data_IF_440763070737
#
_entry.id   IF_440763070737
#
_cell.length_a   1.000
_cell.length_b   1.000
_cell.length_c   1.000
_cell.angle_alpha   90.00
_cell.angle_beta   90.00
_cell.angle_gamma   90.00
#
_symmetry.space_group_name_H-M   'P 1'
#
loop_
_entity.id
_entity.type
_entity.pdbx_description
1 polymer ?
#
# COMPACT_ATOMS: atom_id res chain seq x y z
N UNK A 1 -17.74 -7.85 36.68
CA UNK A 1 -18.76 -6.85 36.12
C UNK A 1 -18.41 -6.82 34.55
N UNK A 2 -19.04 -6.89 33.45
CA UNK A 2 -18.61 -6.76 32.14
C UNK A 2 -18.92 -5.62 31.51
N UNK A 3 -17.97 -5.00 31.42
CA UNK A 3 -18.27 -3.92 30.77
C UNK A 3 -18.59 -4.17 28.99
N UNK A 4 -19.59 -3.64 29.02
CA UNK A 4 -20.38 -3.93 27.37
C UNK A 4 -19.79 -2.98 26.50
N UNK A 5 -18.50 -2.75 26.33
CA UNK A 5 -17.67 -2.13 25.35
C UNK A 5 -17.83 -2.97 23.82
N UNK A 6 -18.79 -2.43 23.36
CA UNK A 6 -18.50 -2.73 21.85
C UNK A 6 -17.14 -2.83 21.13
N UNK A 7 -16.34 -1.96 21.64
CA UNK A 7 -15.35 -1.47 20.99
C UNK A 7 -13.98 -1.41 22.55
N UNK A 8 -12.83 -2.33 22.14
CA UNK A 8 -11.74 -2.03 23.03
C UNK A 8 -10.82 -0.89 21.95
N UNK A 9 -10.42 0.21 22.34
CA UNK A 9 -9.32 0.85 21.88
C UNK A 9 -8.07 0.50 21.75
N UNK A 10 -7.59 -0.41 22.79
CA UNK A 10 -6.11 -1.15 22.80
C UNK A 10 -6.32 -2.41 21.26
N UNK A 11 -7.03 -2.21 21.79
CA UNK A 11 -7.54 -4.03 20.50
C UNK A 11 -7.45 -3.21 18.74
N UNK A 12 -8.04 -2.32 18.62
CA UNK A 12 -8.56 -0.98 17.83
C UNK A 12 -7.08 -0.68 17.29
N UNK A 13 -6.57 -0.28 18.03
CA UNK A 13 -4.68 0.32 17.80
C UNK A 13 -3.99 -0.71 17.54
N UNK A 14 -3.88 -1.85 17.95
CA UNK A 14 -2.97 -3.29 17.69
C UNK A 14 -3.42 -3.74 16.57
N UNK A 15 -5.03 -3.70 15.75
CA UNK A 15 -5.32 -4.05 14.91
C UNK A 15 -5.55 -3.17 13.47
N UNK A 16 -4.87 -1.58 13.52
CA UNK A 16 -5.15 -0.30 12.77
C UNK A 16 -3.52 -1.11 11.78
N UNK A 17 -2.39 -1.10 12.45
CA UNK A 17 -1.68 -0.83 10.71
C UNK A 17 -2.20 -1.92 10.31
N UNK A 18 -2.58 -3.66 10.53
CA UNK A 18 -3.25 -4.65 10.08
C UNK A 18 -4.25 -4.34 8.77
N UNK A 19 -5.32 -3.42 9.34
CA UNK A 19 -6.45 -2.94 8.47
C UNK A 19 -5.91 -1.98 7.17
N UNK A 20 -5.07 -0.84 7.56
CA UNK A 20 -4.55 0.25 6.63
C UNK A 20 -3.61 -0.18 5.81
N UNK A 21 -2.72 -1.54 6.30
CA UNK A 21 -2.04 -2.31 5.03
C UNK A 21 -2.82 -3.24 4.58
N UNK A 22 -3.55 -3.71 5.01
CA UNK A 22 -4.65 -4.43 3.86
C UNK A 22 -5.06 -3.61 3.06
N UNK A 23 -6.33 -2.61 3.26
CA UNK A 23 -6.63 -1.47 2.11
C UNK A 23 -5.19 -0.77 1.33
N UNK A 24 -4.06 0.02 1.77
CA UNK A 24 -3.45 -0.32 0.90
C UNK A 24 -2.62 -1.30 -0.40
N UNK A 25 -3.05 -2.83 0.32
CA UNK A 25 -2.52 -3.84 -0.38
C UNK A 25 -3.33 -4.19 -1.88
N UNK A 26 -4.67 -3.95 -1.09
CA UNK A 26 -5.88 -4.30 -1.95
C UNK A 26 -5.73 -2.84 -2.93
N UNK A 27 -5.90 -1.63 -2.90
CA UNK A 27 -5.61 -0.59 -3.65
C UNK A 27 -4.65 -0.86 -4.56
N UNK A 28 -3.15 -1.63 -4.05
CA UNK A 28 -2.21 -1.65 -5.41
C UNK A 28 -2.66 -3.16 -6.24
N UNK A 29 -3.49 -3.95 -5.34
CA UNK A 29 -4.23 -4.80 -6.50
C UNK A 29 -5.21 -4.49 -7.62
N UNK A 30 -6.10 -3.56 -7.12
CA UNK A 30 -6.86 -2.92 -7.80
C UNK A 30 -6.30 -2.02 -9.03
N UNK A 31 -5.38 -1.34 -8.62
CA UNK A 31 -5.05 -1.08 -9.70
C UNK A 31 -3.87 -1.91 -10.45
N UNK A 32 -3.88 -2.67 -10.35
CA UNK A 32 -2.91 -3.82 -11.12
C UNK A 32 -4.13 -4.52 -12.23
N UNK A 33 -4.61 -4.74 -11.65
CA UNK A 33 -6.36 -5.43 -12.30
C UNK A 33 -7.00 -4.84 -13.65
N UNK A 34 -7.25 -3.60 -12.76
CA UNK A 34 -7.71 -2.32 -13.96
C UNK A 34 -7.01 -1.97 -14.90
N UNK A 35 -6.13 -1.30 -14.29
CA UNK A 35 -5.29 -0.82 -15.52
C UNK A 35 -4.75 -2.22 -16.39
N UNK A 36 -4.45 -3.07 -16.01
CA UNK A 36 -4.31 -4.08 -17.37
C UNK A 36 -5.04 -3.70 -18.72
N UNK A 37 -6.48 -3.80 -18.05
CA UNK A 37 -7.20 -3.49 -19.15
C UNK A 37 -7.30 -2.49 -20.33
N UNK A 38 -6.22 -1.33 -20.07
CA UNK A 38 -5.82 -0.39 -21.01
C UNK A 38 -4.39 -1.03 -21.46
N UNK A 39 -3.83 -1.79 -21.25
CA UNK A 39 -3.08 -2.73 -22.01
C UNK A 39 -3.36 -3.52 -22.90
N UNK A 40 -4.54 -3.91 -22.31
CA UNK A 40 -5.07 -5.43 -23.21
C UNK A 40 -5.16 -4.85 -25.09
N UNK A 41 -4.57 -6.05 -25.54
CA UNK A 41 -4.37 -5.54 -27.39
C UNK A 41 -5.80 -5.05 -28.13
N UNK A 42 -6.82 -5.77 -27.99
CA UNK A 42 -8.42 -5.02 -27.72
C UNK A 42 -8.53 -3.58 -27.22
N UNK A 43 -8.04 -3.07 -26.55
CA UNK A 43 -8.33 -1.70 -25.62
C UNK A 43 -6.75 -0.69 -26.33
N UNK A 44 -5.47 -1.40 -26.88
CA UNK A 44 -4.61 -0.29 -26.79
C UNK A 44 -5.23 0.58 -27.31
N UNK A 45 -5.32 0.64 -28.67
CA UNK A 45 -5.31 2.08 -29.55
C UNK A 45 -5.74 3.09 -28.70
N UNK A 46 -7.45 2.32 -28.33
CA UNK A 46 -8.34 3.76 -27.59
C UNK A 46 -7.57 4.05 -26.49
N UNK A 47 -6.93 3.33 -25.73
CA UNK A 47 -6.12 3.71 -24.09
C UNK A 47 -5.54 4.65 -24.44
N UNK A 48 -4.36 4.09 -25.65
CA UNK A 48 -3.43 5.33 -25.63
C UNK A 48 -3.53 6.90 -25.87
N UNK A 49 -4.62 6.76 -26.53
CA UNK A 49 -5.53 8.12 -26.51
C UNK A 49 -5.54 9.02 -25.05
N UNK A 50 -6.56 8.18 -24.39
CA UNK A 50 -7.37 8.46 -23.12
C UNK A 50 -6.16 8.71 -21.83
N UNK A 51 -5.24 7.83 -21.63
CA UNK A 51 -4.16 7.07 -20.52
C UNK A 51 -3.98 8.36 -20.12
N UNK A 52 -3.10 9.42 -21.07
CA UNK A 52 -2.34 10.16 -20.37
C UNK A 52 -3.46 11.08 -19.82
N UNK A 53 -4.28 11.79 -19.73
CA UNK A 53 -6.05 12.15 -19.36
C UNK A 53 -6.14 11.39 -17.87
N UNK A 54 -6.16 10.54 -18.60
CA UNK A 54 -6.36 9.50 -16.84
C UNK A 54 -5.62 9.81 -15.88
N UNK A 55 -4.79 9.45 -16.07
CA UNK A 55 -3.50 9.75 -15.36
C UNK A 55 -3.84 10.93 -14.64
N UNK A 56 -3.25 12.18 -15.74
CA UNK A 56 -3.79 13.39 -15.41
C UNK A 56 -4.38 13.55 -14.01
N UNK A 57 -5.82 12.64 -14.09
CA UNK A 57 -6.78 12.96 -13.08
C UNK A 57 -6.80 11.95 -12.24
N UNK A 58 -6.58 10.80 -11.99
CA UNK A 58 -6.82 9.64 -11.09
C UNK A 58 -5.38 9.81 -10.26
N UNK A 59 -4.47 9.52 -10.95
CA UNK A 59 -3.41 9.70 -10.35
C UNK A 59 -2.84 10.63 -9.26
N UNK A 60 -3.52 11.71 -9.04
CA UNK A 60 -3.24 12.87 -7.92
C UNK A 60 -4.20 12.40 -6.98
N UNK A 61 -5.41 11.71 -7.17
CA UNK A 61 -5.87 11.59 -6.09
C UNK A 61 -5.40 10.28 -5.22
N UNK A 62 -5.38 9.43 -6.68
CA UNK A 62 -4.56 8.25 -5.98
C UNK A 62 -3.29 8.00 -5.09
N UNK A 63 -2.08 8.86 -5.22
CA UNK A 63 -1.10 9.21 -4.38
C UNK A 63 -1.69 9.72 -2.98
N UNK A 64 -2.63 10.52 -2.98
CA UNK A 64 -2.97 11.07 -1.35
C UNK A 64 -3.97 9.87 -1.07
N UNK A 65 -4.55 8.93 -1.53
CA UNK A 65 -4.78 7.86 -0.39
C UNK A 65 -4.03 6.67 -0.26
N UNK A 66 -2.83 6.32 -0.83
CA UNK A 66 -1.89 5.84 -0.62
C UNK A 66 -0.92 6.48 0.28
N UNK A 67 -0.64 7.34 0.33
CA UNK A 67 0.08 8.61 1.40
C UNK A 67 -0.58 8.15 2.63
N UNK A 68 -1.88 8.64 2.63
CA UNK A 68 -2.86 8.71 3.92
C UNK A 68 -3.13 7.27 4.79
N UNK A 69 -3.01 5.71 3.92
CA UNK A 69 -2.90 4.76 4.07
C UNK A 69 -1.53 4.29 4.91
N UNK A 70 -0.51 4.48 4.35
CA UNK A 70 0.70 3.73 4.49
C UNK A 70 1.01 5.55 5.99
N UNK A 71 0.62 6.56 5.91
CA UNK A 71 1.02 7.16 7.08
C UNK A 71 -0.05 6.74 8.46
N UNK A 72 -0.76 5.78 8.25
CA UNK A 72 -1.68 6.04 8.94
C UNK A 72 -1.13 3.89 9.54
N UNK A 73 -0.37 3.41 8.83
CA UNK A 73 0.05 2.57 9.03
C UNK A 73 1.40 2.40 9.87
N UNK A 74 2.46 3.26 9.71
CA UNK A 74 3.82 3.79 10.04
C UNK A 74 2.99 4.35 11.32
N UNK A 75 1.83 5.72 11.56
CA UNK A 75 1.70 6.21 12.87
C UNK A 75 1.01 5.14 13.90
N UNK A 76 -0.03 4.35 13.36
CA UNK A 76 -0.54 2.89 14.77
C UNK A 76 0.31 1.97 14.99
N UNK A 77 1.59 1.87 13.75
CA UNK A 77 2.55 0.96 14.51
C UNK A 77 3.78 1.49 15.45
N UNK A 78 3.68 2.89 15.28
CA UNK A 78 4.35 3.71 15.88
C UNK A 78 4.12 3.80 17.18
N UNK A 79 2.89 3.60 17.52
CA UNK A 79 1.79 4.34 18.80
C UNK A 79 2.07 2.97 19.14
N UNK A 80 1.70 1.75 18.96
CA UNK A 80 1.46 0.67 19.14
C UNK A 80 2.95 0.28 20.27
N UNK A 81 4.32 0.70 19.46
CA UNK A 81 5.35 0.40 19.93
C UNK A 81 5.77 1.05 21.09
N UNK A 82 5.48 2.51 21.09
CA UNK A 82 5.77 3.28 22.21
C UNK A 82 4.99 2.82 23.27
N UNK A 83 3.55 2.78 23.17
CA UNK A 83 2.15 2.42 24.32
C UNK A 83 2.56 1.31 25.33
N UNK A 84 3.08 0.22 24.63
CA UNK A 84 2.83 -0.77 25.22
C UNK A 84 3.93 -1.70 24.97
N UNK A 85 5.14 -0.86 25.19
CA UNK A 85 6.51 -1.93 24.64
C UNK A 85 6.78 -3.04 25.14
N UNK A 86 6.08 -3.03 27.00
CA UNK A 86 6.70 -4.36 27.92
C UNK A 86 5.78 -5.64 27.04
N UNK A 87 4.60 -5.28 26.85
CA UNK A 87 4.16 -6.36 26.69
C UNK A 87 4.27 -6.63 25.07
N UNK A 88 4.02 -6.06 24.60
CA UNK A 88 4.83 -6.72 22.78
C UNK A 88 6.50 -6.56 22.74
N UNK A 89 7.14 -6.84 23.99
CA UNK A 89 8.74 -7.33 23.69
C UNK A 89 8.25 -8.69 24.71
N UNK A 90 7.04 -9.10 25.96
CA UNK A 90 6.98 -10.15 26.19
C UNK A 90 6.35 -11.19 24.71
N UNK A 91 5.47 -10.58 24.08
CA UNK A 91 4.72 -10.47 22.35
C UNK A 91 6.04 -11.85 21.52
N UNK A 92 7.59 -10.88 21.56
CA UNK A 92 8.48 -10.69 20.50
C UNK A 92 7.45 -10.17 18.96
N UNK A 93 6.07 -9.70 19.50
CA UNK A 93 5.40 -8.86 18.64
C UNK A 93 6.20 -7.04 18.06
N UNK A 94 7.10 -6.91 19.00
CA UNK A 94 7.44 -5.41 19.01
C UNK A 94 8.20 -5.67 17.63
N UNK A 95 8.94 -6.66 17.47
CA UNK A 95 9.42 -6.90 16.11
C UNK A 95 8.79 -7.28 14.53
N UNK A 96 7.76 -7.49 15.10
CA UNK A 96 6.63 -7.81 13.73
C UNK A 96 6.05 -6.36 13.45
N UNK A 97 5.83 -6.04 14.22
CA UNK A 97 5.02 -4.19 13.98
C UNK A 97 6.42 -3.50 13.58
N UNK A 98 7.65 -3.49 14.39
CA UNK A 98 8.52 -2.64 13.81
C UNK A 98 9.18 -2.93 11.92
N UNK A 99 8.99 -4.26 11.61
CA UNK A 99 9.37 -4.75 10.38
C UNK A 99 8.49 -4.28 9.59
N UNK A 100 7.04 -4.68 10.00
CA UNK A 100 5.80 -4.11 9.14
C UNK A 100 6.15 -2.67 8.74
N UNK A 101 6.24 -1.84 10.03
CA UNK A 101 7.00 -0.41 9.74
C UNK A 101 7.78 -0.32 8.16
N UNK A 102 9.12 -0.81 8.93
CA UNK A 102 10.11 -0.78 7.65
C UNK A 102 9.41 -1.31 6.61
N UNK A 103 9.31 -2.21 5.87
CA UNK A 103 8.43 -2.58 4.65
C UNK A 103 7.29 -1.24 4.39
N UNK A 104 6.93 -0.74 5.00
CA UNK A 104 5.75 0.12 4.80
C UNK A 104 7.01 1.33 4.66
N UNK A 105 7.62 1.87 4.89
CA UNK A 105 8.57 2.85 4.55
C UNK A 105 9.28 2.46 2.95
N UNK A 106 9.54 1.05 3.26
CA UNK A 106 10.06 0.44 1.73
C UNK A 106 9.21 0.72 0.73
N UNK A 107 8.37 1.07 0.94
CA UNK A 107 7.28 1.30 -0.33
C UNK A 107 7.46 3.21 -0.89
N UNK A 108 8.35 3.92 -0.46
CA UNK A 108 8.86 4.62 -0.56
C UNK A 108 10.23 4.63 -1.92
N UNK A 109 10.89 3.39 -1.37
CA UNK A 109 12.08 2.63 -2.56
C UNK A 109 12.04 3.09 -3.63
N UNK A 110 10.58 2.96 -4.23
CA UNK A 110 9.85 2.74 -5.45
C UNK A 110 9.99 4.14 -6.34
N UNK A 111 9.88 5.03 -5.64
CA UNK A 111 9.44 6.16 -6.06
C UNK A 111 10.32 6.56 -7.40
N UNK A 112 11.35 6.45 -7.22
CA UNK A 112 12.66 7.28 -7.96
C UNK A 112 12.34 6.27 -9.62
N UNK A 113 11.78 5.47 -9.24
CA UNK A 113 11.52 4.26 -10.57
C UNK A 113 10.22 4.73 -11.23
N UNK A 114 9.67 4.63 -10.29
CA UNK A 114 8.01 4.54 -10.72
C UNK A 114 7.85 6.37 -11.19
N UNK A 115 7.83 7.22 -10.50
CA UNK A 115 7.50 8.64 -10.71
C UNK A 115 7.84 9.52 -12.14
N UNK A 116 9.01 9.10 -12.62
CA UNK A 116 9.13 8.72 -13.88
C UNK A 116 8.22 8.42 -15.02
N UNK A 117 7.51 7.21 -14.97
CA UNK A 117 7.07 6.58 -15.48
C UNK A 117 6.08 7.25 -15.60
N UNK A 118 5.27 7.54 -14.71
CA UNK A 118 4.09 8.06 -14.65
C UNK A 118 4.19 9.57 -14.98
N UNK A 119 5.28 10.54 -15.40
CA UNK A 119 5.53 10.99 -15.73
C UNK A 119 5.43 11.25 -17.06
N UNK A 120 6.05 10.07 -17.70
CA UNK A 120 6.32 9.83 -19.18
C UNK A 120 4.61 9.33 -19.78
N UNK A 121 3.56 8.38 -18.94
CA UNK A 121 2.34 8.47 -19.26
C UNK A 121 1.40 9.97 -19.45
N UNK A 122 1.62 10.58 -18.08
CA UNK A 122 1.01 11.73 -18.20
C UNK A 122 0.99 12.71 -19.00
N UNK A 123 2.25 12.99 -19.11
CA UNK A 123 2.69 14.18 -20.29
C UNK A 123 3.04 13.26 -21.77
N UNK A 124 2.60 12.10 -22.04
CA UNK A 124 2.33 11.14 -23.40
C UNK A 124 3.54 11.39 -24.15
N UNK A 125 5.35 10.96 -23.25
CA UNK A 125 6.20 11.41 -23.74
C UNK A 125 6.61 9.80 -25.32
N UNK A 126 5.41 9.27 -24.70
CA UNK A 126 5.73 8.14 -25.69
C UNK A 126 4.93 8.27 -27.18
N UNK A 127 4.35 9.58 -27.02
CA UNK A 127 3.60 9.76 -28.63
C UNK A 127 2.38 8.59 -29.32
N UNK A 128 1.55 8.88 -28.24
CA UNK A 128 0.60 7.43 -28.98
C UNK A 128 0.44 6.32 -28.69
N UNK A 129 1.68 6.26 -27.77
CA UNK A 129 2.31 5.25 -27.45
C UNK A 129 1.93 4.52 -25.69
N UNK A 130 1.68 5.14 -24.83
CA UNK A 130 1.26 5.23 -23.26
C UNK A 130 1.29 4.21 -22.56
N UNK A 131 0.47 3.14 -23.35
CA UNK A 131 -0.03 1.67 -23.18
C UNK A 131 1.60 0.97 -22.66
N UNK A 132 2.48 1.04 -23.81
CA UNK A 132 3.86 0.83 -23.25
C UNK A 132 4.92 1.34 -21.60
N UNK A 133 4.41 2.74 -21.54
CA UNK A 133 4.88 3.13 -20.25
C UNK A 133 4.08 2.81 -19.24
N UNK A 134 2.73 2.64 -19.27
CA UNK A 134 2.03 1.34 -18.34
C UNK A 134 2.17 -0.12 -17.80
N UNK A 135 2.43 -0.57 -19.00
CA UNK A 135 2.93 -1.84 -18.97
C UNK A 135 4.83 -2.28 -17.92
N UNK A 136 4.87 -0.88 -18.25
CA UNK A 136 6.36 -0.73 -17.13
C UNK A 136 5.58 -0.45 -15.71
N UNK A 137 4.78 0.58 -15.77
CA UNK A 137 4.61 0.81 -14.26
C UNK A 137 3.78 -0.73 -14.08
N UNK A 138 2.30 -1.33 -14.84
CA UNK A 138 2.09 -2.32 -13.96
C UNK A 138 3.40 -3.47 -13.65
N UNK A 139 4.21 -3.47 -14.23
CA UNK A 139 5.33 -4.93 -13.44
C UNK A 139 6.03 -3.88 -12.47
N UNK A 140 6.18 -2.99 -12.03
CA UNK A 140 6.97 -1.83 -11.11
C UNK A 140 5.85 -2.16 -9.89
N UNK A 141 4.56 -1.91 -10.20
CA UNK A 141 3.86 -1.71 -9.10
C UNK A 141 3.50 -3.18 -8.45
N UNK A 142 3.36 -4.38 -8.99
CA UNK A 142 2.84 -5.57 -8.91
C UNK A 142 4.09 -5.58 -8.34
N UNK A 143 5.59 -5.39 -8.55
CA UNK A 143 6.98 -5.78 -7.58
C UNK A 143 6.85 -5.24 -6.54
N UNK A 144 6.42 -3.80 -5.98
CA UNK A 144 6.44 -3.26 -4.87
C UNK A 144 5.03 -4.17 -4.10
N UNK A 145 4.06 -4.02 -4.57
CA UNK A 145 2.95 -4.57 -3.78
C UNK A 145 3.15 -6.29 -3.29
N UNK A 146 4.08 -6.98 -4.08
CA UNK A 146 4.42 -8.30 -3.73
C UNK A 146 5.86 -7.68 -2.43
N UNK A 147 6.48 -7.28 -2.69
CA UNK A 147 8.05 -7.17 -2.17
C UNK A 147 7.76 -6.26 -0.91
N UNK A 148 7.41 -5.41 -1.01
CA UNK A 148 7.12 -4.23 0.53
C UNK A 148 5.82 -4.39 1.28
N UNK A 149 4.46 -4.26 0.22
CA UNK A 149 3.37 -4.04 0.86
C UNK A 149 2.36 -5.27 1.03
N UNK A 150 3.18 -6.54 0.52
CA UNK A 150 2.75 -7.78 1.15
C UNK A 150 3.30 -8.23 2.33
N UNK A 151 4.54 -8.10 2.16
CA UNK A 151 5.84 -8.13 3.29
C UNK A 151 5.18 -7.39 4.82
N UNK A 152 4.75 -6.27 4.66
CA UNK A 152 4.35 -5.03 5.58
C UNK A 152 3.08 -5.80 6.25
N UNK A 153 1.80 -6.21 5.33
CA UNK A 153 0.97 -7.08 5.41
C UNK A 153 1.29 -7.96 6.51
N UNK A 154 2.06 -9.06 5.74
CA UNK A 154 2.07 -10.46 6.86
C UNK A 154 3.02 -9.93 8.02
N UNK A 155 3.96 -8.86 8.60
CA UNK A 155 4.28 -8.93 9.09
C UNK A 155 3.40 -7.94 10.76
N UNK A 156 2.32 -7.59 9.75
CA UNK A 156 1.53 -6.75 10.78
C UNK A 156 0.26 -7.96 11.24
N UNK A 157 0.59 -8.78 10.57
CA UNK A 157 -0.97 -9.77 10.73
C UNK A 157 0.20 -11.12 11.73
N UNK A 158 0.98 -11.35 11.38
CA UNK A 158 1.72 -11.50 12.65
C UNK A 158 1.60 -11.03 14.05
N UNK A 159 2.05 -9.42 14.20
CA UNK A 159 2.30 -8.69 14.89
C UNK A 159 1.05 -8.63 15.70
N UNK A 160 -0.63 -8.87 15.06
CA UNK A 160 -1.54 -8.79 15.64
C UNK A 160 -1.93 -10.13 16.71
N UNK A 161 -1.94 -10.98 15.38
CA UNK A 161 -1.70 -12.53 16.10
C UNK A 161 -0.93 -12.86 17.66
N UNK A 162 0.38 -12.86 17.37
CA UNK A 162 1.61 -12.51 18.83
C UNK A 162 0.37 -11.50 19.52
N UNK A 163 -0.23 -10.64 19.20
CA UNK A 163 -0.32 -9.91 20.39
C UNK A 163 -1.67 -10.02 21.38
N UNK A 164 -3.08 -10.59 20.15
CA UNK A 164 -4.12 -10.86 20.53
C UNK A 164 -4.06 -12.27 21.09
N UNK A 165 -3.46 -13.28 20.59
CA UNK A 165 -3.72 -14.73 21.61
C UNK A 165 -2.75 -15.14 22.71
N UNK A 166 -2.66 -14.13 23.67
CA UNK A 166 -1.90 -13.93 24.97
C UNK A 166 -3.06 -13.90 26.48
#
# INVERSE_FOLDING_TARGET
MASGAIFDPLVALRLAPLVSSTCSLWFAWDQNIFLRNFAHPANRTASDHSLPTYFRTFFRSGVTWILSLLGLSLLTAGINIVTDRASLAQSRSVYWYAAGAAFTVGHALYAPVVAPIVRAISEDRSKGHSTRDLERWLWWNLLRMVTVDLAAWVCFGVGVIRTLSR
#
